data_IF_339435675794
#
_entry.id   IF_339435675794
#
_cell.length_a   1.000
_cell.length_b   1.000
_cell.length_c   1.000
_cell.angle_alpha   90.00
_cell.angle_beta   90.00
_cell.angle_gamma   90.00
#
_symmetry.space_group_name_H-M   'P 1'
#
loop_
_entity.id
_entity.type
_entity.pdbx_description
1 polymer ?
#
# COMPACT_ATOMS: atom_id res chain seq x y z
N UNK A 1 -1.36 16.47 -7.16
CA UNK A 1 -1.05 15.78 -6.19
C UNK A 1 0.30 14.25 -6.74
N UNK A 2 1.67 14.83 -6.93
CA UNK A 2 2.36 14.26 -7.43
C UNK A 2 2.75 12.86 -6.85
N UNK A 3 2.43 11.83 -7.27
CA UNK A 3 2.92 10.30 -6.85
C UNK A 3 3.88 9.41 -7.58
N UNK A 4 4.52 9.46 -6.13
CA UNK A 4 6.10 8.33 -6.98
C UNK A 4 4.94 6.89 -7.23
N UNK A 5 5.16 6.06 -8.28
CA UNK A 5 4.49 4.98 -7.75
C UNK A 5 5.93 3.90 -8.05
N UNK A 6 6.45 3.29 -7.84
CA UNK A 6 7.70 2.40 -7.03
C UNK A 6 6.90 0.81 -7.29
N UNK A 7 7.72 0.15 -8.34
CA UNK A 7 7.28 -1.00 -8.62
C UNK A 7 8.89 -1.99 -9.28
N UNK A 8 8.53 -3.09 -8.54
CA UNK A 8 9.80 -4.42 -8.88
C UNK A 8 9.80 -5.36 -8.29
N UNK A 9 10.74 -6.57 -7.92
CA UNK A 9 10.51 -7.35 -7.15
C UNK A 9 10.24 -8.17 -8.40
N UNK A 10 10.91 -9.75 -8.01
CA UNK A 10 10.73 -10.88 -9.07
C UNK A 10 9.55 -11.89 -8.68
N UNK A 11 8.54 -11.90 -8.36
CA UNK A 11 7.83 -12.77 -7.77
C UNK A 11 6.04 -12.31 -8.57
N UNK A 12 5.59 -11.57 -8.30
CA UNK A 12 4.74 -10.67 -8.90
C UNK A 12 4.58 -10.66 -10.20
N UNK A 13 3.40 -9.82 -11.28
CA UNK A 13 3.74 -9.17 -12.33
C UNK A 13 3.61 -7.96 -12.27
N UNK A 14 4.45 -6.93 -11.63
CA UNK A 14 4.51 -5.80 -11.14
C UNK A 14 4.55 -4.53 -12.31
N UNK A 15 4.74 -5.22 -13.39
CA UNK A 15 4.67 -4.31 -14.50
C UNK A 15 3.03 -4.14 -14.96
N UNK A 16 2.69 -5.34 -14.98
CA UNK A 16 1.05 -5.15 -15.23
C UNK A 16 -0.07 -5.03 -14.36
N UNK A 17 0.54 -5.04 -12.62
CA UNK A 17 -0.01 -4.70 -11.99
C UNK A 17 0.26 -2.60 -11.63
N UNK A 18 1.54 -2.48 -11.54
CA UNK A 18 1.93 -0.98 -11.72
C UNK A 18 1.08 0.10 -12.72
N UNK A 19 0.91 -0.70 -14.24
CA UNK A 19 0.18 0.22 -15.29
C UNK A 19 -1.22 -0.11 -14.98
N UNK A 20 -1.66 -0.79 -14.20
CA UNK A 20 -3.29 -0.69 -14.01
C UNK A 20 -3.38 -0.23 -13.04
N UNK A 21 -2.61 0.10 -11.46
CA UNK A 21 -2.12 1.19 -10.14
C UNK A 21 -2.47 2.43 -11.15
N UNK A 22 -1.31 2.94 -11.79
CA UNK A 22 -1.14 3.99 -12.62
C UNK A 22 -2.39 4.79 -13.55
N UNK A 23 -2.80 3.63 -14.46
CA UNK A 23 -4.34 3.96 -14.67
C UNK A 23 -5.69 4.27 -14.13
N UNK A 24 -5.61 3.56 -12.89
CA UNK A 24 -6.75 4.20 -11.51
C UNK A 24 -5.98 5.64 -11.11
N UNK A 25 -5.16 5.62 -10.77
CA UNK A 25 -4.96 7.11 -10.44
C UNK A 25 -5.29 8.26 -11.41
N UNK A 26 -4.34 7.67 -12.47
CA UNK A 26 -5.00 8.90 -13.65
C UNK A 26 -6.63 9.43 -14.11
N UNK A 27 -7.16 8.12 -14.01
CA UNK A 27 -8.49 8.28 -14.51
C UNK A 27 -9.11 8.87 -13.11
N UNK A 28 -8.55 8.86 -11.97
CA UNK A 28 -9.16 9.54 -10.87
C UNK A 28 -9.36 11.02 -11.17
N UNK A 29 -8.17 11.81 -11.81
CA UNK A 29 -8.03 13.25 -11.72
C UNK A 29 -7.41 13.77 -10.33
N UNK A 30 -6.47 14.84 -11.06
CA UNK A 30 -5.71 15.36 -9.70
C UNK A 30 -4.47 14.80 -9.59
N UNK A 31 -4.06 13.35 -9.98
CA UNK A 31 -2.74 12.83 -9.64
C UNK A 31 -1.68 13.31 -11.27
N UNK A 32 -0.13 13.86 -10.73
CA UNK A 32 0.55 13.62 -11.14
C UNK A 32 1.44 12.47 -10.67
N UNK A 33 1.35 11.39 -11.92
CA UNK A 33 2.30 9.43 -11.41
C UNK A 33 3.59 10.19 -12.41
N UNK A 34 4.39 9.48 -11.23
CA UNK A 34 5.92 8.95 -12.08
C UNK A 34 6.12 7.78 -12.16
N UNK A 35 6.84 7.03 -12.25
CA UNK A 35 7.10 5.41 -12.55
C UNK A 35 8.12 5.36 -12.16
N UNK A 36 9.42 4.76 -11.44
CA UNK A 36 10.14 3.98 -11.18
C UNK A 36 9.99 2.50 -11.01
N UNK A 37 10.86 1.89 -11.83
CA UNK A 37 11.30 0.19 -11.89
C UNK A 37 12.22 0.15 -10.96
N UNK A 38 11.96 -1.06 -10.38
CA UNK A 38 13.79 -1.49 -9.40
C UNK A 38 14.73 -0.75 -9.25
N UNK A 39 14.20 0.49 -8.96
CA UNK A 39 15.69 1.78 -8.59
C UNK A 39 15.51 1.96 -7.06
N UNK A 40 15.85 0.92 -6.32
CA UNK A 40 15.49 1.33 -4.96
C UNK A 40 16.15 2.59 -4.60
N UNK A 41 17.38 3.42 -5.06
CA UNK A 41 18.08 3.78 -4.90
C UNK A 41 17.42 5.51 -4.59
N UNK A 42 16.20 5.24 -5.58
CA UNK A 42 15.14 6.65 -5.78
C UNK A 42 14.82 7.28 -3.80
N UNK A 43 14.64 6.08 -2.97
CA UNK A 43 14.31 5.94 -2.10
C UNK A 43 15.37 7.02 -0.87
N UNK A 44 16.63 7.04 -1.16
CA UNK A 44 17.77 8.00 -0.40
C UNK A 44 17.91 9.18 -1.50
N UNK A 45 17.37 9.58 -2.52
CA UNK A 45 17.52 10.45 -3.36
C UNK A 45 16.94 11.80 -2.74
N UNK A 46 17.56 13.15 -2.71
CA UNK A 46 16.68 14.44 -2.39
C UNK A 46 15.53 14.39 -3.26
N UNK A 47 15.39 14.12 -4.26
CA UNK A 47 14.36 14.29 -5.30
C UNK A 47 12.67 13.39 -4.93
N UNK A 48 12.73 12.56 -3.83
CA UNK A 48 11.94 11.84 -3.20
C UNK A 48 11.07 13.03 -2.42
N UNK A 49 11.09 13.94 -1.86
CA UNK A 49 11.25 15.18 -1.24
C UNK A 49 10.12 15.81 -2.27
N UNK A 50 10.08 15.79 -3.37
CA UNK A 50 9.39 16.55 -4.65
C UNK A 50 8.13 15.57 -4.49
N UNK A 51 7.91 14.54 -3.85
CA UNK A 51 6.29 13.87 -4.15
C UNK A 51 5.65 14.35 -3.07
N UNK A 52 4.17 13.72 -2.71
CA UNK A 52 3.58 14.01 -2.20
C UNK A 52 2.83 12.88 -1.35
N UNK A 53 2.58 12.00 -2.63
CA UNK A 53 2.79 10.26 -2.08
C UNK A 53 3.78 9.01 -2.72
N UNK A 54 3.94 8.14 -2.06
CA UNK A 54 4.57 7.01 -2.73
C UNK A 54 3.74 5.89 -2.52
N UNK A 55 3.06 5.58 -3.59
CA UNK A 55 2.49 4.17 -3.96
C UNK A 55 4.19 2.78 -3.72
N UNK A 56 3.75 1.87 -3.14
CA UNK A 56 5.25 0.96 -3.73
C UNK A 56 4.45 -0.32 -3.61
N UNK A 57 4.76 -1.17 -4.78
CA UNK A 57 4.71 -1.94 -5.54
C UNK A 57 5.66 -2.99 -5.48
N UNK A 58 6.44 -4.00 -4.27
CA UNK A 58 7.59 -4.49 -4.34
C UNK A 58 7.76 -5.65 -3.86
N UNK A 59 8.65 -6.21 -3.99
CA UNK A 59 8.37 -8.30 -3.28
C UNK A 59 10.14 -8.19 -3.18
N UNK A 60 9.85 -8.67 -1.49
CA UNK A 60 11.35 -9.77 -1.17
C UNK A 60 12.52 -8.27 -1.50
N UNK A 61 13.53 -8.46 -1.96
CA UNK A 61 14.83 -7.67 -1.42
C UNK A 61 15.01 -7.47 -0.46
N UNK A 62 16.45 -5.96 -0.42
CA UNK A 62 17.32 -6.33 0.17
C UNK A 62 17.08 -4.39 0.74
N UNK A 63 16.49 -3.68 1.53
CA UNK A 63 17.08 -2.72 2.04
C UNK A 63 18.43 -1.31 2.37
N UNK A 64 19.16 -1.00 2.15
CA UNK A 64 20.24 -0.47 3.13
C UNK A 64 19.55 0.44 3.73
N UNK A 65 20.53 0.84 4.66
CA UNK A 65 20.25 1.63 5.89
C UNK A 65 19.68 3.18 5.16
N UNK A 66 20.32 4.06 4.16
CA UNK A 66 20.64 5.27 3.87
C UNK A 66 18.92 4.57 2.86
N UNK A 67 18.51 4.06 2.55
CA UNK A 67 17.05 3.70 1.90
C UNK A 67 16.39 4.17 2.51
N UNK A 68 16.33 3.40 3.63
CA UNK A 68 15.67 3.05 4.66
C UNK A 68 14.98 4.38 5.51
N UNK A 69 16.47 4.90 6.01
CA UNK A 69 16.32 6.40 6.63
C UNK A 69 15.71 7.45 5.65
N UNK A 70 15.85 7.11 4.09
CA UNK A 70 14.98 8.13 3.35
C UNK A 70 13.99 8.58 3.31
N UNK A 71 13.11 6.82 3.13
CA UNK A 71 11.90 5.95 3.34
C UNK A 71 11.06 6.37 4.73
N UNK A 72 11.98 6.14 5.95
CA UNK A 72 11.34 6.61 7.04
C UNK A 72 11.18 8.65 6.91
N UNK A 73 12.44 9.47 6.84
CA UNK A 73 11.97 11.32 6.56
C UNK A 73 10.92 11.16 5.80
N UNK A 74 11.15 10.68 4.46
CA UNK A 74 9.87 11.10 3.33
C UNK A 74 8.59 10.91 4.10
N UNK A 75 8.16 10.07 4.58
CA UNK A 75 6.95 9.82 5.28
C UNK A 75 6.87 10.66 6.87
N UNK A 76 7.87 10.61 7.69
CA UNK A 76 8.39 11.31 8.82
C UNK A 76 8.00 12.95 8.74
N UNK A 77 8.11 13.24 7.30
CA UNK A 77 7.98 14.49 7.22
C UNK A 77 6.84 15.10 6.80
N UNK A 78 5.60 14.65 6.60
CA UNK A 78 4.48 14.70 6.30
C UNK A 78 3.79 14.52 5.07
N UNK A 79 4.83 13.16 4.84
CA UNK A 79 3.92 12.60 3.13
C UNK A 79 3.30 11.27 3.25
N UNK A 80 3.00 11.16 2.24
CA UNK A 80 2.39 9.41 2.15
C UNK A 80 2.99 8.68 1.73
N UNK A 81 2.63 7.32 2.23
CA UNK A 81 2.97 6.16 1.99
C UNK A 81 2.11 4.92 1.57
N UNK A 82 1.75 3.99 0.76
CA UNK A 82 0.67 3.54 0.25
C UNK A 82 1.36 2.09 -0.37
N UNK A 83 1.90 1.58 0.76
CA UNK A 83 2.50 0.07 0.54
C UNK A 83 1.28 -1.02 0.07
N UNK A 84 1.27 -1.78 -1.11
CA UNK A 84 0.42 -2.72 -1.77
C UNK A 84 0.47 -3.50 -2.27
N UNK A 85 -0.34 -4.67 -1.50
CA UNK A 85 -0.16 -5.61 -1.56
C UNK A 85 1.24 -6.70 -0.96
N UNK A 86 2.40 -6.80 -2.15
CA UNK A 86 3.26 -7.53 -1.64
C UNK A 86 4.51 -6.16 -1.02
N UNK A 87 4.18 -4.96 -0.81
CA UNK A 87 4.68 -4.39 0.01
C UNK A 87 4.73 -4.53 0.97
N UNK A 88 4.02 -5.48 1.67
CA UNK A 88 4.41 -5.94 3.29
C UNK A 88 5.04 -7.40 3.04
N UNK A 89 5.44 -7.76 2.05
CA UNK A 89 6.17 -9.06 1.98
C UNK A 89 7.88 -8.66 1.37
N UNK A 90 7.92 -7.20 1.51
CA UNK A 90 9.54 -6.56 1.05
C UNK A 90 10.26 -6.25 2.19
N UNK A 91 11.42 -6.62 2.04
CA UNK A 91 12.60 -6.33 2.32
C UNK A 91 12.44 -7.05 4.39
N UNK A 92 12.19 -8.54 3.93
CA UNK A 92 11.79 -9.29 5.36
C UNK A 92 12.36 -9.31 6.29
N UNK A 93 13.83 -9.36 6.48
CA UNK A 93 14.90 -9.06 7.39
C UNK A 93 14.82 -7.86 7.73
N UNK A 94 13.89 -6.69 7.87
CA UNK A 94 13.99 -5.21 8.02
C UNK A 94 12.80 -5.04 8.92
N UNK A 95 13.33 -4.76 10.24
CA UNK A 95 12.13 -4.63 11.09
C UNK A 95 11.94 -3.39 11.51
N UNK A 96 12.58 -2.65 11.03
CA UNK A 96 12.43 -0.75 10.78
C UNK A 96 11.08 -0.47 9.88
N UNK A 97 11.35 -0.82 8.13
CA UNK A 97 10.56 -1.62 7.53
C UNK A 97 9.46 -1.31 7.65
N UNK A 98 9.04 -3.15 8.44
CA UNK A 98 7.66 -3.48 8.85
C UNK A 98 7.44 -2.59 10.07
N UNK A 99 8.27 -2.12 10.99
CA UNK A 99 7.20 -0.74 11.89
C UNK A 99 6.87 0.32 11.00
N UNK A 100 7.43 0.96 9.92
CA UNK A 100 7.05 2.01 8.91
C UNK A 100 5.60 1.41 8.19
N UNK A 101 5.44 -0.21 7.61
CA UNK A 101 4.45 -0.34 7.15
C UNK A 101 3.26 -0.55 8.12
N UNK A 102 3.42 -0.79 9.32
CA UNK A 102 2.84 -1.37 10.62
C UNK A 102 2.33 -3.09 10.75
N UNK A 103 2.55 -3.42 9.11
CA UNK A 103 2.84 -5.11 9.38
C UNK A 103 3.79 -5.57 8.52
N UNK A 104 3.70 -6.97 8.59
CA UNK A 104 4.25 -7.88 7.21
C UNK A 104 3.46 -8.84 6.94
N UNK A 105 3.52 -9.30 5.90
CA UNK A 105 3.23 -11.21 5.00
C UNK A 105 3.79 -12.09 5.93
N UNK A 106 2.74 -13.24 6.32
CA UNK A 106 3.33 -14.27 7.13
C UNK A 106 2.90 -15.59 6.12
N UNK A 107 1.68 -15.63 5.25
CA UNK A 107 1.28 -16.96 4.24
C UNK A 107 -0.23 -16.23 3.68
N UNK A 108 -0.65 -16.91 2.82
CA UNK A 108 -1.68 -16.66 1.86
C UNK A 108 -2.66 -18.37 1.82
N UNK A 109 -3.71 -18.76 1.62
CA UNK A 109 -4.69 -19.33 1.18
C UNK A 109 -4.15 -19.59 -0.44
N UNK A 110 -4.56 -20.49 -1.04
CA UNK A 110 -4.74 -20.30 -2.71
C UNK A 110 -5.45 -19.41 -3.04
N UNK A 111 -4.87 -18.37 -4.34
CA UNK A 111 -5.96 -17.67 -5.09
C UNK A 111 -7.22 -18.09 -4.83
N UNK A 112 -8.51 -17.18 -4.81
CA UNK A 112 -10.16 -17.46 -4.78
C UNK A 112 -10.69 -16.08 -4.52
N UNK A 113 -11.87 -16.57 -4.31
CA UNK A 113 -13.04 -15.60 -4.37
C UNK A 113 -13.44 -15.40 -3.20
N UNK A 114 -12.98 -14.16 -2.16
CA UNK A 114 -13.23 -13.96 -1.07
C UNK A 114 -13.71 -12.49 -0.23
N UNK A 115 -14.95 -12.96 0.41
CA UNK A 115 -15.88 -11.75 1.07
C UNK A 115 -14.60 -10.90 1.78
N UNK A 116 -14.62 -9.40 1.55
CA UNK A 116 -14.05 -8.30 2.07
C UNK A 116 -15.11 -7.41 3.01
N UNK A 117 -15.14 -7.27 4.69
CA UNK A 117 -15.96 -7.13 5.44
C UNK A 117 -15.35 -5.67 5.72
N UNK A 118 -16.18 -4.59 5.62
CA UNK A 118 -15.80 -3.04 5.73
C UNK A 118 -15.75 -2.72 7.28
N UNK A 119 -14.96 -2.60 8.44
CA UNK A 119 -15.35 -2.23 10.01
C UNK A 119 -15.12 -0.62 9.99
N UNK A 120 -14.47 0.04 9.63
CA UNK A 120 -14.36 1.90 9.81
C UNK A 120 -15.36 2.16 8.47
N UNK A 121 -16.55 2.22 8.26
CA UNK A 121 -17.40 2.95 7.33
C UNK A 121 -17.43 4.55 7.62
N UNK A 122 -16.72 4.93 8.33
CA UNK A 122 -16.49 6.50 8.65
C UNK A 122 -15.00 7.19 8.18
N UNK A 123 -14.47 6.61 7.90
CA UNK A 123 -13.26 6.59 7.78
C UNK A 123 -13.24 7.19 5.91
N UNK A 124 -12.38 8.14 5.84
CA UNK A 124 -12.52 8.92 4.23
C UNK A 124 -12.52 7.84 3.35
N UNK A 125 -11.49 7.00 3.63
CA UNK A 125 -10.97 5.99 2.60
C UNK A 125 -11.79 4.74 2.63
N UNK A 126 -12.84 4.31 3.38
CA UNK A 126 -13.78 3.49 3.13
C UNK A 126 -15.41 3.73 3.30
N UNK A 127 -15.21 5.36 3.75
CA UNK A 127 -16.82 6.10 3.26
C UNK A 127 -17.52 5.28 2.16
N UNK A 128 -19.15 4.51 2.90
CA UNK A 128 -19.86 4.13 1.77
C UNK A 128 -19.54 3.34 0.51
N UNK A 129 -18.62 2.42 1.25
CA UNK A 129 -18.16 1.30 0.56
C UNK A 129 -18.86 0.19 1.11
N UNK A 130 -19.62 -0.65 0.84
CA UNK A 130 -20.58 -1.45 1.36
C UNK A 130 -19.45 -2.90 1.81
N UNK A 131 -19.98 -3.98 1.57
CA UNK A 131 -19.03 -5.31 1.86
C UNK A 131 -18.85 -5.96 0.27
N UNK A 132 -17.87 -6.29 0.10
CA UNK A 132 -17.67 -6.97 -1.68
C UNK A 132 -16.87 -8.19 -1.64
N UNK A 133 -16.90 -8.54 -2.43
CA UNK A 133 -16.31 -10.21 -3.01
C UNK A 133 -15.24 -9.80 -4.36
N UNK A 134 -13.58 -9.72 -4.05
CA UNK A 134 -13.39 -10.06 -4.63
C UNK A 134 -12.29 -11.31 -4.91
N UNK A 135 -11.62 -11.75 -6.47
CA UNK A 135 -10.97 -12.71 -6.37
C UNK A 135 -9.40 -12.49 -6.33
N UNK A 136 -8.94 -12.83 -5.70
CA UNK A 136 -7.63 -12.40 -5.18
C UNK A 136 -6.83 -13.07 -4.30
N UNK A 137 -5.76 -12.53 -3.66
CA UNK A 137 -4.77 -13.55 -2.89
C UNK A 137 -4.89 -13.29 -1.75
N UNK A 138 -5.89 -13.99 -1.08
CA UNK A 138 -5.45 -13.14 0.81
C UNK A 138 -4.43 -12.87 1.39
N UNK A 139 -3.71 -12.16 1.76
CA UNK A 139 -2.94 -11.85 2.41
C UNK A 139 -3.03 -11.99 3.79
N UNK A 140 -2.39 -13.43 4.86
CA UNK A 140 -2.27 -13.27 6.39
C UNK A 140 -1.47 -12.44 6.63
N UNK A 141 -1.74 -11.40 7.24
CA UNK A 141 0.09 -10.61 7.76
C UNK A 141 -0.53 -10.22 9.09
N UNK A 142 1.10 -10.66 9.59
CA UNK A 142 1.70 -10.21 11.08
C UNK A 142 1.05 -8.43 11.15
N UNK A 143 0.20 -7.80 12.39
CA UNK A 143 0.51 -6.50 12.23
C UNK A 143 0.47 -6.07 13.67
N UNK A 144 0.98 -4.57 13.61
CA UNK A 144 0.71 -3.68 15.00
C UNK A 144 -0.80 -3.72 15.66
N UNK A 145 -1.20 -4.16 16.58
CA UNK A 145 -2.66 -3.41 16.78
C UNK A 145 -2.87 -2.24 17.24
N UNK A 146 -1.98 -1.62 16.84
CA UNK A 146 -2.05 0.04 16.53
C UNK A 146 -2.56 0.51 15.45
N UNK A 147 -2.49 0.10 14.88
CA UNK A 147 -3.31 0.45 13.22
C UNK A 147 -4.71 0.64 13.67
N UNK A 148 -5.11 1.47 12.52
CA UNK A 148 -6.19 1.48 12.35
C UNK A 148 -7.07 0.17 11.21
N UNK A 149 -7.67 -0.77 11.34
CA UNK A 149 -7.80 -1.78 10.79
C UNK A 149 -8.96 -1.14 9.76
N UNK A 150 -9.54 -0.79 8.41
CA UNK A 150 -10.62 -0.28 7.52
C UNK A 150 -11.43 -1.29 7.59
N UNK A 151 -10.56 -2.49 7.03
CA UNK A 151 -11.63 -3.79 6.11
C UNK A 151 -10.47 -4.86 6.64
N UNK A 152 -11.49 -6.17 6.59
CA UNK A 152 -10.68 -7.23 7.04
C UNK A 152 -11.83 -8.35 6.27
N UNK A 153 -10.75 -9.49 5.83
CA UNK A 153 -11.35 -10.62 5.24
C UNK A 153 -11.10 -11.94 6.51
N UNK A 154 -12.27 -12.82 5.91
CA UNK A 154 -12.30 -14.01 7.02
C UNK A 154 -11.26 -15.61 6.05
N UNK A 155 -10.77 -16.09 6.92
CA UNK A 155 -9.75 -17.36 7.23
C UNK A 155 -9.68 -17.89 7.88
N UNK A 156 -10.15 -19.28 8.00
CA UNK A 156 -10.19 -20.52 9.22
C UNK A 156 -10.56 -19.65 10.60
N UNK A 157 -12.01 -19.10 10.33
CA UNK A 157 -12.71 -18.43 11.37
C UNK A 157 -12.15 -17.22 12.50
N UNK A 158 -10.83 -16.65 11.82
CA UNK A 158 -9.97 -15.48 11.99
C UNK A 158 -10.43 -14.41 11.60
N UNK A 159 -11.01 -13.03 11.59
CA UNK A 159 -10.76 -11.56 10.53
C UNK A 159 -9.18 -11.69 10.80
N UNK A 160 -8.97 -11.13 9.23
CA UNK A 160 -7.55 -10.64 8.52
C UNK A 160 -7.32 -9.44 8.02
N UNK A 161 -6.93 -8.40 8.42
CA UNK A 161 -6.75 -7.63 8.06
C UNK A 161 -6.56 -7.10 6.83
N UNK A 162 -7.62 -6.69 5.69
CA UNK A 162 -6.89 -6.04 4.15
C UNK A 162 -6.65 -4.76 4.21
N UNK A 163 -7.11 -4.16 4.50
CA UNK A 163 -6.65 -2.70 4.88
C UNK A 163 -6.30 -1.82 6.17
N UNK A 164 -5.57 -0.91 5.95
CA UNK A 164 -5.24 0.25 7.62
C UNK A 164 -4.47 1.26 7.35
N UNK A 165 -4.78 2.00 8.40
CA UNK A 165 -4.09 3.03 8.27
C UNK A 165 -3.10 3.26 9.32
N UNK A 166 -2.15 3.86 9.36
CA UNK A 166 -1.68 4.75 10.62
C UNK A 166 -0.33 5.61 10.45
N UNK A 167 -0.28 6.68 11.58
CA UNK A 167 0.87 7.77 11.00
C UNK A 167 2.17 7.01 11.66
N UNK A 168 3.30 7.59 10.68
CA UNK A 168 4.55 7.98 11.23
C UNK A 168 5.23 9.05 10.98
N UNK A 169 5.22 9.50 12.28
CA UNK A 169 6.28 11.15 12.17
C UNK A 169 4.77 11.96 12.19
N UNK A 170 4.80 12.77 11.30
CA UNK A 170 3.74 13.65 10.70
C UNK A 170 2.51 13.33 9.39
N UNK A 171 3.15 12.13 8.88
CA UNK A 171 2.98 11.28 7.61
C UNK A 171 2.26 10.02 8.31
N UNK A 172 1.39 9.82 6.56
CA UNK A 172 0.13 8.97 7.11
C UNK A 172 0.85 7.51 5.94
N UNK A 173 0.69 6.41 7.06
CA UNK A 173 0.43 5.24 5.92
C UNK A 173 -0.49 4.47 5.85
N UNK A 174 -1.39 4.23 4.74
CA UNK A 174 -2.08 3.62 3.78
C UNK A 174 -1.68 2.14 3.36
N UNK A 175 -1.89 1.02 4.23
CA UNK A 175 -1.52 -0.41 3.46
C UNK A 175 -2.99 -0.70 2.83
N UNK A 176 -2.77 -1.42 1.66
CA UNK A 176 -4.07 -1.84 1.01
C UNK A 176 -3.33 -4.21 0.46
N UNK A 177 -3.84 -4.82 1.27
CA UNK A 177 -3.44 -6.54 1.00
C UNK A 177 -3.66 -6.80 -0.69
N UNK A 178 -4.93 -5.81 -1.09
CA UNK A 178 -5.49 -6.48 -2.34
C UNK A 178 -4.25 -5.84 -4.04
N UNK A 179 -4.44 -6.93 -4.67
CA UNK A 179 -3.77 -6.58 -5.91
C UNK A 179 -2.71 -7.18 -6.50
N UNK A 180 -2.74 -8.73 -6.16
CA UNK A 180 -2.03 -9.69 -6.47
C UNK A 180 -1.33 -9.55 -7.85
N UNK A 181 -2.11 -9.50 -8.68
CA UNK A 181 -1.99 -9.68 -10.18
C UNK A 181 -2.71 -8.61 -10.98
N UNK A 182 -2.38 -8.24 -12.38
CA UNK A 182 -3.27 -7.38 -13.03
C UNK A 182 -4.70 -7.26 -13.06
N UNK A 183 -5.24 -8.42 -13.23
CA UNK A 183 -7.00 -8.95 -12.73
C UNK A 183 -7.57 -8.18 -11.41
N UNK A 184 -6.95 -8.46 -10.04
CA UNK A 184 -6.75 -8.52 -8.71
C UNK A 184 -7.03 -6.83 -9.01
N UNK A 185 -6.05 -5.73 -9.45
CA UNK A 185 -5.92 -4.70 -9.69
C UNK A 185 -6.52 -4.19 -10.36
N UNK A 186 -7.45 -5.01 -11.39
CA UNK A 186 -8.59 -4.04 -12.00
C UNK A 186 -10.19 -4.28 -11.54
N UNK A 187 -9.64 -4.73 -10.38
CA UNK A 187 -11.14 -4.82 -9.37
C UNK A 187 -11.35 -3.02 -9.30
N UNK A 188 -12.99 -2.82 -9.01
CA UNK A 188 -13.04 -1.78 -9.08
C UNK A 188 -13.25 -1.17 -7.58
N UNK A 189 -13.64 -2.19 -6.52
CA UNK A 189 -13.19 -1.66 -5.17
C UNK A 189 -11.62 -1.43 -4.89
N UNK A 190 -10.96 -2.41 -5.51
CA UNK A 190 -9.18 -2.30 -5.60
C UNK A 190 -8.72 -0.49 -5.95
N UNK A 191 -9.21 -0.25 -7.41
CA UNK A 191 -9.40 1.22 -7.79
C UNK A 191 -9.84 2.21 -6.46
N UNK A 192 -11.18 1.61 -6.24
CA UNK A 192 -11.73 3.25 -5.06
C UNK A 192 -10.69 3.28 -3.65
N UNK A 193 -10.43 2.17 -2.98
CA UNK A 193 -9.47 1.89 -1.60
C UNK A 193 -8.23 2.28 -2.63
N UNK A 194 -7.42 1.91 -3.67
CA UNK A 194 -6.51 2.94 -3.56
C UNK A 194 -6.30 4.17 -3.95
N UNK A 195 -7.50 4.78 -4.91
CA UNK A 195 -7.50 5.96 -4.97
C UNK A 195 -7.59 6.78 -3.88
N UNK A 196 -8.56 6.36 -3.50
CA UNK A 196 -8.98 7.21 -1.68
C UNK A 196 -7.58 7.06 -0.84
N UNK A 197 -6.90 6.24 -0.78
CA UNK A 197 -5.66 5.44 0.69
C UNK A 197 -5.31 6.83 -0.29
N UNK A 198 -4.58 6.75 -1.38
CA UNK A 198 -3.31 7.51 -1.72
C UNK A 198 -3.49 9.27 -1.88
N UNK A 199 -5.25 9.59 -2.07
CA UNK A 199 -5.63 10.80 -1.78
C UNK A 199 -5.40 11.27 -0.04
N UNK A 200 -5.61 10.52 0.59
CA UNK A 200 -5.93 10.28 2.15
C UNK A 200 -4.10 10.85 2.52
N UNK A 201 -3.52 9.68 2.02
CA UNK A 201 -1.93 9.78 2.61
C UNK A 201 -1.25 11.02 2.27
N UNK A 202 -1.49 11.49 1.11
CA UNK A 202 -1.30 12.24 0.12
C UNK A 202 -1.08 13.85 1.01
N UNK A 203 -2.67 13.49 1.55
CA UNK A 203 -2.77 15.13 1.55
C UNK A 203 -2.91 15.35 3.37
N UNK A 204 -1.55 14.78 4.29
CA UNK A 204 -1.44 14.82 5.61
C UNK A 204 -0.69 16.74 5.45
N UNK A 205 -1.35 17.18 6.46
CA UNK A 205 -0.68 18.60 7.11
C UNK A 205 0.95 18.84 6.29
N UNK A 206 1.41 19.50 5.69
CA UNK A 206 2.76 19.67 5.69
C UNK A 206 2.67 20.83 6.76
N UNK A 207 3.36 20.99 7.71
CA UNK A 207 3.73 21.86 8.79
C UNK A 207 5.30 23.00 8.71
#
# INVERSE_FOLDING_TARGET
MKVLLFHGGGIHDHRGCASEIERHLQAGGGFEVTRVEEDLDVLARPELADFDCLVFYYTVGEISDVQLVGLSDFVASGRGFVPVHSGADSFRDCDDYRAIVGGHFVTHPHYRAYQVSVLDREHEITRGLEEFTVTDEEYITSYDTRVNVLATALWQGQAWPVAWTKSWGRGRVFYLALGHDPAACRDPNFALLLTRGVCWAGSAERG
#
